data_IF_759410344060
#
_entry.id   IF_759410344060
#
_cell.length_a   1.000
_cell.length_b   1.000
_cell.length_c   1.000
_cell.angle_alpha   90.00
_cell.angle_beta   90.00
_cell.angle_gamma   90.00
#
_symmetry.space_group_name_H-M   'P 1'
#
loop_
_entity.id
_entity.type
_entity.pdbx_description
1 polymer ?
#
# COMPACT_ATOMS: atom_id res chain seq x y z
N UNK A 1 -49.02 -48.67 -2.84
CA UNK A 1 -49.95 -49.24 -1.88
C UNK A 1 -49.36 -49.03 -0.78
N UNK A 2 -51.09 -48.82 0.25
CA UNK A 2 -51.76 -47.53 0.16
C UNK A 2 -51.69 -46.19 1.15
N UNK A 3 -51.98 -45.23 1.25
CA UNK A 3 -53.49 -44.82 1.65
C UNK A 3 -54.40 -45.13 2.23
N UNK A 4 -54.31 -43.68 3.39
CA UNK A 4 -55.28 -43.77 4.05
C UNK A 4 -55.67 -42.33 4.26
N UNK A 5 -56.25 -41.48 4.48
CA UNK A 5 -57.24 -40.52 4.12
C UNK A 5 -57.78 -40.23 5.91
N UNK A 6 -58.10 -39.41 6.33
CA UNK A 6 -59.54 -38.56 6.62
C UNK A 6 -59.43 -37.93 7.60
N UNK A 7 -59.87 -36.71 7.78
CA UNK A 7 -61.01 -36.09 7.53
C UNK A 7 -61.51 -35.31 8.80
N UNK A 8 -61.45 -34.04 8.73
CA UNK A 8 -62.55 -33.08 8.98
C UNK A 8 -63.20 -33.27 10.29
N UNK A 9 -63.35 -31.65 10.91
CA UNK A 9 -64.51 -31.65 11.54
C UNK A 9 -64.50 -29.98 12.01
N UNK A 10 -65.10 -28.82 11.59
CA UNK A 10 -65.65 -27.77 12.12
C UNK A 10 -66.35 -27.51 13.31
N UNK A 11 -65.72 -26.31 14.34
CA UNK A 11 -66.99 -25.77 14.51
C UNK A 11 -66.48 -24.60 15.46
N UNK A 12 -67.25 -23.29 14.98
CA UNK A 12 -67.32 -21.88 14.94
C UNK A 12 -67.85 -22.10 17.16
N UNK A 13 -66.96 -20.65 17.38
CA UNK A 13 -67.63 -19.75 17.59
C UNK A 13 -67.41 -18.52 17.57
N UNK A 14 -68.15 -16.97 17.85
CA UNK A 14 -68.07 -15.61 17.87
C UNK A 14 -67.45 -14.85 19.46
N UNK A 15 -66.64 -14.53 19.32
CA UNK A 15 -66.03 -13.52 20.65
C UNK A 15 -65.75 -12.48 20.30
N UNK A 16 -66.19 -11.37 19.50
CA UNK A 16 -65.62 -10.21 20.01
C UNK A 16 -65.27 -8.78 20.68
N UNK A 17 -63.94 -8.44 20.93
CA UNK A 17 -63.74 -7.34 21.67
C UNK A 17 -62.55 -6.40 21.32
N UNK A 18 -63.44 -5.06 20.54
CA UNK A 18 -62.76 -4.05 20.08
C UNK A 18 -61.37 -3.56 21.12
N UNK A 19 -60.43 -3.99 20.89
CA UNK A 19 -59.40 -2.90 21.80
C UNK A 19 -58.52 -2.03 20.65
N UNK A 20 -58.98 -1.05 21.18
CA UNK A 20 -57.91 0.08 20.29
C UNK A 20 -56.66 0.25 20.51
N UNK A 21 -55.62 0.26 19.24
CA UNK A 21 -54.59 0.69 19.05
C UNK A 21 -54.05 1.79 19.08
N UNK A 22 -53.49 2.15 20.48
CA UNK A 22 -52.83 3.81 20.41
C UNK A 22 -51.40 3.20 19.04
N UNK A 23 -51.48 3.75 18.40
CA UNK A 23 -50.20 3.77 17.31
C UNK A 23 -49.58 4.86 17.98
N UNK A 24 -48.60 4.40 18.73
CA UNK A 24 -47.15 4.97 18.95
C UNK A 24 -46.00 5.15 18.00
N UNK A 25 -46.02 6.42 17.15
CA UNK A 25 -45.61 6.19 15.99
C UNK A 25 -44.09 6.44 16.82
N UNK A 26 -42.88 5.76 16.63
CA UNK A 26 -41.51 5.95 17.06
C UNK A 26 -40.75 6.19 15.90
N UNK A 27 -40.61 7.72 15.94
CA UNK A 27 -39.73 8.20 14.61
C UNK A 27 -38.48 7.66 15.38
N UNK A 28 -37.98 6.98 14.77
CA UNK A 28 -36.25 6.12 14.60
C UNK A 28 -35.76 6.96 13.55
N UNK A 29 -35.23 8.46 14.24
CA UNK A 29 -34.39 9.30 13.63
C UNK A 29 -33.18 8.29 13.64
N UNK A 30 -33.06 7.32 12.50
CA UNK A 30 -31.09 6.90 11.98
C UNK A 30 -30.80 8.07 11.57
N UNK A 31 -29.88 8.07 13.14
CA UNK A 31 -28.60 9.05 13.13
C UNK A 31 -27.30 7.99 12.40
N UNK A 32 -27.54 8.22 11.01
CA UNK A 32 -26.81 8.03 9.90
C UNK A 32 -24.80 8.97 10.21
N UNK A 33 -24.41 8.91 11.38
CA UNK A 33 -23.01 8.93 11.95
C UNK A 33 -22.73 7.51 10.72
N UNK A 34 -21.98 7.90 9.77
CA UNK A 34 -21.01 7.71 8.67
C UNK A 34 -19.69 7.43 9.93
N UNK A 35 -20.08 5.92 10.99
CA UNK A 35 -18.41 5.60 10.97
C UNK A 35 -17.09 5.32 9.89
N UNK A 36 -16.82 6.45 10.22
CA UNK A 36 -15.01 6.68 9.74
C UNK A 36 -14.57 4.68 9.71
N UNK A 37 -14.14 4.07 9.16
CA UNK A 37 -13.47 2.86 9.31
C UNK A 37 -12.22 3.60 10.41
N UNK A 38 -11.98 2.69 11.41
CA UNK A 38 -10.64 2.99 12.40
C UNK A 38 -9.63 2.84 10.91
N UNK A 39 -9.75 2.26 9.78
CA UNK A 39 -8.91 2.31 8.76
C UNK A 39 -8.56 3.51 8.34
N UNK A 40 -9.41 4.65 8.58
CA UNK A 40 -9.19 6.20 7.88
C UNK A 40 -9.19 6.69 8.80
N UNK A 41 -8.23 6.26 10.25
CA UNK A 41 -7.74 7.34 11.11
C UNK A 41 -6.28 7.41 10.66
N UNK A 42 -5.87 9.09 11.14
CA UNK A 42 -4.39 9.35 10.45
C UNK A 42 -3.62 8.46 11.77
N UNK A 43 -2.34 8.00 11.79
CA UNK A 43 -2.28 7.46 12.57
C UNK A 43 -1.26 8.38 13.20
N UNK A 44 -0.56 8.42 14.43
CA UNK A 44 0.26 9.32 14.68
C UNK A 44 1.47 9.23 14.56
N UNK A 45 2.33 10.68 14.19
CA UNK A 45 3.93 10.13 13.84
C UNK A 45 5.14 9.24 14.98
N UNK A 46 5.84 9.12 14.68
CA UNK A 46 6.57 8.11 15.56
C UNK A 46 7.97 8.48 15.76
N UNK A 47 7.91 9.39 14.91
CA UNK A 47 9.38 10.63 14.81
C UNK A 47 9.39 12.05 14.07
N UNK A 48 10.11 12.53 13.94
CA UNK A 48 10.61 13.97 13.33
C UNK A 48 11.75 13.72 13.02
N UNK A 49 12.10 13.96 11.57
CA UNK A 49 13.21 14.08 10.60
C UNK A 49 13.22 15.68 10.05
N UNK A 50 14.41 15.49 9.77
CA UNK A 50 14.78 17.15 9.06
C UNK A 50 14.70 16.95 7.51
N UNK A 51 13.80 17.36 7.14
CA UNK A 51 13.55 17.39 5.36
C UNK A 51 14.65 17.47 4.67
N UNK A 52 15.30 18.65 5.16
CA UNK A 52 16.39 19.23 4.15
C UNK A 52 17.47 18.29 3.77
N UNK A 53 17.55 17.23 5.38
CA UNK A 53 18.50 15.84 5.21
C UNK A 53 18.15 14.94 4.19
N UNK A 54 16.67 14.38 4.86
CA UNK A 54 16.09 13.65 3.66
C UNK A 54 15.98 13.94 2.41
N UNK A 55 16.31 15.38 1.70
CA UNK A 55 15.88 14.89 0.41
C UNK A 55 17.10 15.19 -0.24
N UNK A 56 18.40 15.48 0.61
CA UNK A 56 19.58 15.23 -0.28
C UNK A 56 19.46 13.91 -0.92
N UNK A 57 20.27 14.24 -2.26
CA UNK A 57 20.22 12.81 -3.02
C UNK A 57 21.29 11.49 -2.91
N UNK A 58 20.76 10.39 -2.30
CA UNK A 58 21.65 9.06 -2.60
C UNK A 58 22.81 9.17 -3.58
N UNK A 59 22.87 7.70 -3.37
CA UNK A 59 23.64 7.44 -4.66
C UNK A 59 22.95 6.87 -6.02
N UNK A 60 22.04 6.47 -6.12
CA UNK A 60 21.10 6.08 -6.66
C UNK A 60 20.43 7.20 -7.40
N UNK A 61 20.32 7.32 -8.51
CA UNK A 61 18.71 8.05 -9.16
C UNK A 61 17.61 8.34 -8.23
N UNK A 62 17.18 9.05 -8.30
CA UNK A 62 15.76 9.62 -7.30
C UNK A 62 15.01 9.34 -8.13
N UNK A 63 13.78 8.48 -7.75
CA UNK A 63 12.67 7.84 -8.26
C UNK A 63 11.60 9.18 -7.44
N UNK A 64 11.25 10.01 -8.00
CA UNK A 64 10.39 11.22 -7.79
C UNK A 64 9.69 11.50 -8.81
N UNK A 65 8.28 11.38 -8.19
CA UNK A 65 6.74 11.90 -8.85
C UNK A 65 5.96 13.60 -8.23
N UNK A 66 5.64 14.03 -9.45
CA UNK A 66 5.22 15.46 -9.11
C UNK A 66 5.74 16.52 -9.37
N UNK A 67 5.41 17.54 -9.00
CA UNK A 67 6.45 19.18 -8.63
C UNK A 67 7.14 18.96 -7.84
N UNK A 68 8.67 19.54 -8.00
CA UNK A 68 9.59 19.40 -7.53
C UNK A 68 9.36 20.98 -6.17
N UNK A 69 8.94 21.67 -6.51
CA UNK A 69 7.47 22.77 -5.80
C UNK A 69 6.56 22.46 -4.84
N UNK A 70 6.01 21.26 -5.44
CA UNK A 70 4.84 20.52 -4.32
C UNK A 70 4.93 20.90 -3.13
N UNK A 71 3.87 21.69 -2.36
CA UNK A 71 4.07 22.14 -1.08
C UNK A 71 4.44 20.58 0.37
N UNK A 72 3.53 19.80 -0.71
CA UNK A 72 3.69 18.53 0.32
C UNK A 72 4.88 17.52 -0.02
N UNK A 73 5.95 17.32 1.07
CA UNK A 73 6.81 16.19 0.67
C UNK A 73 6.81 15.05 0.90
N UNK A 74 6.56 13.53 0.26
CA UNK A 74 6.37 12.65 0.92
C UNK A 74 7.75 11.64 0.16
N UNK A 75 8.59 11.54 1.32
CA UNK A 75 9.00 9.94 0.97
C UNK A 75 8.66 8.62 1.21
N UNK A 76 8.72 7.34 0.61
CA UNK A 76 8.64 6.33 1.23
C UNK A 76 9.56 5.14 1.02
N UNK A 77 9.88 5.05 2.13
CA UNK A 77 10.96 3.57 2.12
C UNK A 77 9.81 2.47 2.25
N UNK A 78 10.08 1.42 0.99
CA UNK A 78 9.54 0.57 0.59
C UNK A 78 10.87 -0.60 0.49
N UNK A 79 10.10 -1.88 0.73
CA UNK A 79 10.70 -3.38 0.74
C UNK A 79 9.55 -4.24 -0.61
N UNK A 80 10.09 -4.88 -1.17
CA UNK A 80 9.51 -5.53 -2.21
C UNK A 80 9.39 -7.06 -1.73
N UNK A 81 9.63 -7.62 -0.84
CA UNK A 81 9.35 -8.56 0.06
C UNK A 81 8.11 -8.40 0.94
N UNK A 82 7.96 -7.27 1.74
CA UNK A 82 7.00 -6.59 2.31
C UNK A 82 5.78 -6.51 1.92
N UNK A 83 4.73 -7.51 2.35
CA UNK A 83 3.54 -7.54 2.27
C UNK A 83 2.41 -6.08 2.22
N UNK A 84 2.86 -5.20 2.98
CA UNK A 84 2.49 -4.36 3.52
C UNK A 84 2.80 -3.13 2.77
N UNK A 85 3.81 -2.98 2.57
CA UNK A 85 4.43 -2.81 0.66
C UNK A 85 3.78 -2.66 0.15
N UNK A 86 3.19 -3.92 -0.48
CA UNK A 86 2.09 -4.34 -1.31
C UNK A 86 1.16 -4.35 -1.78
N UNK A 87 0.70 -3.87 -0.09
CA UNK A 87 -0.56 -3.75 0.12
C UNK A 87 -1.06 -2.19 -0.25
N UNK A 88 -0.12 -1.30 0.33
CA UNK A 88 -0.38 0.18 0.13
C UNK A 88 0.13 -0.02 -1.29
N UNK A 89 0.98 -0.29 -2.32
CA UNK A 89 0.86 0.04 -3.38
C UNK A 89 -0.21 -0.66 -4.35
N UNK A 90 -1.05 -1.54 -4.10
CA UNK A 90 -1.78 -1.81 -4.78
C UNK A 90 -3.22 -1.34 -4.72
N UNK A 91 -3.46 -0.74 -3.07
CA UNK A 91 -4.84 -0.64 -2.90
C UNK A 91 -4.97 1.12 -2.83
N UNK A 92 -3.66 1.94 -2.28
CA UNK A 92 -3.28 2.98 -2.29
C UNK A 92 -2.74 4.09 -3.25
N UNK A 93 -1.45 3.53 -3.49
CA UNK A 93 -0.98 4.72 -4.26
C UNK A 93 -1.56 5.23 -5.33
N UNK A 94 -1.97 4.63 -6.08
CA UNK A 94 -2.65 4.45 -7.33
C UNK A 94 -3.64 6.11 -7.08
N UNK A 95 -4.80 6.13 -6.01
CA UNK A 95 -5.85 7.12 -5.91
C UNK A 95 -4.79 8.18 -5.53
N UNK A 96 -3.92 8.00 -4.32
CA UNK A 96 -2.99 9.32 -3.78
C UNK A 96 -1.99 9.73 -5.13
N UNK A 97 -1.94 9.24 -6.13
CA UNK A 97 -1.12 9.52 -7.15
C UNK A 97 -1.84 10.52 -7.70
N UNK A 98 -3.03 9.97 -8.30
CA UNK A 98 -3.80 10.82 -9.25
C UNK A 98 -4.67 11.76 -8.68
N UNK A 99 -4.92 11.84 -7.31
CA UNK A 99 -5.40 12.91 -6.49
C UNK A 99 -4.62 13.98 -6.40
N UNK A 100 -3.29 13.87 -5.78
CA UNK A 100 -2.24 14.36 -5.11
C UNK A 100 -0.87 14.85 -6.21
N UNK A 101 -0.85 14.41 -6.59
CA UNK A 101 0.82 13.89 -7.05
C UNK A 101 1.03 14.59 -8.67
N UNK A 102 -0.48 14.02 -9.50
CA UNK A 102 -0.54 14.74 -10.69
C UNK A 102 -1.54 15.66 -10.55
N UNK A 103 -2.00 16.54 -9.18
CA UNK A 103 -2.40 17.72 -9.54
C UNK A 103 -1.08 18.61 -8.86
N UNK A 104 0.32 18.40 -8.68
CA UNK A 104 1.19 19.15 -7.98
C UNK A 104 0.94 19.36 -6.58
N UNK A 105 0.23 18.79 -5.82
CA UNK A 105 0.34 18.74 -4.41
C UNK A 105 1.08 18.47 -3.71
N UNK A 106 1.35 16.94 -3.98
CA UNK A 106 2.51 16.22 -3.93
C UNK A 106 3.52 16.11 -4.25
N UNK A 107 4.92 16.19 -4.13
CA UNK A 107 6.18 15.53 -4.45
C UNK A 107 6.19 14.02 -3.66
N UNK A 108 6.22 13.04 -4.86
CA UNK A 108 5.98 11.51 -4.07
C UNK A 108 7.55 11.41 -4.42
N UNK A 109 8.61 10.84 -3.73
CA UNK A 109 9.94 9.86 -3.75
C UNK A 109 10.06 8.82 -3.22
N UNK A 110 10.44 7.92 -4.13
CA UNK A 110 10.18 6.24 -3.20
C UNK A 110 11.51 5.77 -3.55
N UNK A 111 12.06 5.30 -1.96
CA UNK A 111 13.08 4.81 -2.14
C UNK A 111 13.09 3.75 -1.49
N UNK A 112 14.50 2.51 -1.90
CA UNK A 112 14.68 1.26 -1.56
C UNK A 112 15.28 0.75 0.01
N UNK A 113 14.33 0.20 0.41
CA UNK A 113 14.96 0.09 2.15
C UNK A 113 14.55 -1.85 2.00
N UNK A 114 15.62 -2.68 1.63
CA UNK A 114 15.27 -4.37 1.61
C UNK A 114 15.96 -4.51 2.74
N UNK A 115 14.73 -5.73 3.21
CA UNK A 115 15.09 -6.44 4.48
C UNK A 115 15.95 -7.90 4.03
N UNK A 116 16.05 -8.30 2.98
CA UNK A 116 16.46 -9.69 2.85
C UNK A 116 17.36 -9.35 1.44
N UNK A 117 17.83 -10.51 0.77
CA UNK A 117 18.51 -10.69 -0.01
C UNK A 117 17.92 -10.64 -1.49
N UNK A 118 16.61 -11.24 -1.20
CA UNK A 118 15.15 -11.43 -2.20
C UNK A 118 15.16 -9.74 -2.69
N UNK A 119 14.63 -9.11 -2.00
CA UNK A 119 14.33 -7.56 -1.74
C UNK A 119 15.33 -6.67 -2.64
N UNK A 120 16.47 -6.80 -1.93
CA UNK A 120 18.05 -6.63 -2.75
C UNK A 120 17.80 -6.79 -4.25
N UNK A 121 17.87 -8.20 -4.33
CA UNK A 121 18.12 -8.68 -6.03
C UNK A 121 16.75 -8.03 -6.83
N UNK A 122 15.36 -8.03 -6.21
CA UNK A 122 14.33 -7.08 -6.84
C UNK A 122 14.89 -6.09 -7.08
N UNK A 123 15.33 -5.07 -6.35
CA UNK A 123 15.35 -3.21 -6.81
C UNK A 123 16.60 -3.62 -7.75
N UNK A 124 17.66 -4.45 -8.00
CA UNK A 124 18.35 -4.45 -8.40
C UNK A 124 18.26 -4.38 -10.24
N UNK A 125 17.03 -5.58 -10.48
CA UNK A 125 16.98 -5.51 -10.97
C UNK A 125 15.71 -4.20 -11.80
N UNK A 126 14.81 -3.96 -10.71
CA UNK A 126 13.89 -2.53 -11.34
C UNK A 126 15.05 -1.61 -11.65
N UNK A 127 16.86 -1.29 -11.10
CA UNK A 127 17.21 -0.21 -11.41
C UNK A 127 18.09 -0.53 -12.24
N UNK A 128 18.61 -2.02 -13.06
CA UNK A 128 18.91 -2.22 -14.04
C UNK A 128 18.04 -1.94 -15.97
N UNK A 129 16.67 -2.25 -15.29
CA UNK A 129 15.95 -1.63 -16.12
C UNK A 129 15.94 -0.34 -16.94
N UNK A 130 15.26 0.72 -18.03
CA UNK A 130 15.43 1.27 -18.21
C UNK A 130 14.57 2.46 -16.69
N UNK A 131 14.99 3.95 -17.11
CA UNK A 131 14.15 4.31 -16.17
C UNK A 131 13.20 4.36 -16.14
N UNK A 132 11.95 4.64 -17.45
CA UNK A 132 10.69 4.23 -17.52
C UNK A 132 10.28 3.17 -17.02
N UNK A 133 10.89 1.86 -17.12
CA UNK A 133 10.39 0.70 -16.55
C UNK A 133 10.34 0.59 -14.93
N UNK A 134 11.23 1.24 -14.21
CA UNK A 134 11.59 0.96 -12.80
C UNK A 134 10.12 0.87 -11.81
N UNK A 135 9.44 1.93 -12.02
CA UNK A 135 7.62 2.08 -11.75
C UNK A 135 6.87 0.56 -12.39
N UNK A 136 7.35 0.18 -13.04
CA UNK A 136 5.81 -0.51 -13.32
C UNK A 136 6.45 -2.17 -13.62
N UNK A 137 7.97 -2.41 -13.32
CA UNK A 137 8.96 -3.62 -12.72
C UNK A 137 8.46 -3.56 -11.29
N UNK A 138 8.46 -2.17 -10.29
CA UNK A 138 8.12 -2.24 -9.13
C UNK A 138 6.50 -2.62 -8.90
N UNK A 139 5.57 -1.96 -9.53
CA UNK A 139 3.82 -2.53 -9.27
C UNK A 139 4.00 -3.48 -10.08
N UNK A 140 4.41 -4.36 -11.25
CA UNK A 140 4.70 -5.79 -11.47
C UNK A 140 5.27 -6.79 -10.26
N UNK A 141 6.16 -6.51 -9.39
CA UNK A 141 6.55 -7.03 -8.74
C UNK A 141 5.66 -7.13 -7.56
N UNK A 142 5.05 -6.18 -6.91
CA UNK A 142 4.20 -6.07 -6.36
C UNK A 142 2.81 -6.81 -6.20
N UNK A 143 2.25 -6.61 -7.25
CA UNK A 143 0.94 -7.22 -7.88
C UNK A 143 1.08 -8.89 -7.98
N UNK A 144 2.69 -8.96 -8.07
CA UNK A 144 2.65 -10.66 -8.25
C UNK A 144 3.85 -11.34 -6.83
N UNK A 145 3.79 -10.50 -5.75
CA UNK A 145 4.60 -10.30 -4.63
C UNK A 145 4.82 -11.91 -4.39
N UNK A 146 4.02 -12.65 -3.91
CA UNK A 146 3.42 -14.16 -3.51
C UNK A 146 4.17 -15.01 -4.38
N UNK A 147 3.88 -14.86 -5.93
CA UNK A 147 5.06 -16.10 -6.69
C UNK A 147 6.28 -15.73 -7.06
N UNK A 148 6.81 -15.07 -6.29
CA UNK A 148 8.80 -14.60 -6.59
C UNK A 148 8.88 -14.60 -4.97
N UNK A 149 8.27 -13.61 -4.12
CA UNK A 149 8.76 -13.43 -2.46
C UNK A 149 8.51 -14.76 -1.51
N UNK A 150 7.78 -15.65 -1.71
CA UNK A 150 7.38 -16.87 -0.54
C UNK A 150 8.55 -17.67 -0.34
N UNK A 151 9.03 -18.02 0.54
CA UNK A 151 10.09 -18.76 0.79
C UNK A 151 10.16 -20.20 0.16
N UNK A 152 9.16 -20.37 0.23
CA UNK A 152 8.95 -21.82 -1.20
C UNK A 152 9.07 -21.93 -2.49
N UNK A 153 9.59 -20.38 -2.61
CA UNK A 153 9.59 -20.18 -4.42
C UNK A 153 10.77 -20.37 -4.45
N UNK A 154 11.66 -20.47 -5.86
CA UNK A 154 12.71 -19.86 -6.20
C UNK A 154 12.46 -19.05 -6.67
N UNK A 155 13.08 -18.05 -6.08
CA UNK A 155 12.72 -16.76 -6.18
C UNK A 155 13.70 -16.12 -7.39
N UNK A 156 14.97 -16.93 -7.33
CA UNK A 156 15.73 -16.18 -8.63
C UNK A 156 15.33 -16.75 -10.30
N UNK A 157 14.35 -18.09 -10.68
CA UNK A 157 14.03 -18.48 -11.56
C UNK A 157 12.46 -17.37 -11.78
N UNK A 158 11.63 -17.30 -10.70
CA UNK A 158 10.64 -16.17 -11.17
C UNK A 158 10.73 -15.23 -10.94
N UNK A 159 11.80 -14.20 -10.66
CA UNK A 159 12.52 -12.87 -10.88
C UNK A 159 13.13 -12.88 -12.51
N UNK A 160 13.60 -14.05 -12.88
CA UNK A 160 14.38 -14.03 -13.59
C UNK A 160 12.94 -14.17 -15.00
N UNK A 161 11.77 -14.68 -15.05
CA UNK A 161 10.65 -15.21 -15.88
C UNK A 161 10.18 -13.34 -15.94
N UNK A 162 9.66 -12.39 -14.89
CA UNK A 162 9.18 -11.34 -14.76
C UNK A 162 10.23 -10.50 -15.11
N UNK A 163 11.60 -10.50 -15.08
CA UNK A 163 12.15 -9.50 -15.80
C UNK A 163 12.65 -9.52 -17.46
N UNK A 164 12.16 -11.18 -17.76
CA UNK A 164 12.24 -11.05 -19.16
C UNK A 164 10.70 -10.21 -19.89
N UNK A 165 9.77 -10.30 -19.03
CA UNK A 165 8.82 -8.91 -19.29
C UNK A 165 9.43 -7.50 -19.74
N UNK A 166 10.03 -7.18 -19.16
CA UNK A 166 10.81 -5.83 -19.20
C UNK A 166 12.39 -6.03 -20.00
N UNK A 167 12.11 -7.43 -20.64
CA UNK A 167 13.01 -7.09 -21.68
C UNK A 167 14.67 -7.70 -21.55
N UNK A 168 14.51 -8.15 -20.13
CA UNK A 168 15.75 -8.95 -20.04
C UNK A 168 16.28 -10.18 -20.58
N UNK A 169 17.35 -10.10 -21.03
CA UNK A 169 18.05 -11.46 -21.47
C UNK A 169 18.64 -12.30 -19.78
N UNK A 170 19.17 -13.87 -19.97
CA UNK A 170 19.76 -14.47 -18.70
C UNK A 170 21.10 -13.49 -18.38
N UNK A 171 22.09 -13.31 -19.75
CA UNK A 171 22.95 -12.54 -19.20
C UNK A 171 22.98 -11.25 -18.88
N UNK A 172 21.80 -10.33 -19.05
CA UNK A 172 21.66 -9.04 -18.83
C UNK A 172 20.83 -9.47 -17.22
N UNK A 173 20.04 -9.92 -17.16
CA UNK A 173 19.69 -10.58 -15.72
C UNK A 173 20.58 -10.96 -14.52
N UNK A 174 21.88 -11.76 -15.35
CA UNK A 174 23.11 -12.13 -14.48
C UNK A 174 23.86 -11.15 -13.90
N UNK A 175 24.40 -10.87 -15.06
CA UNK A 175 24.94 -9.17 -15.34
C UNK A 175 24.58 -8.37 -13.80
N UNK A 176 23.19 -7.81 -13.90
CA UNK A 176 22.67 -6.93 -13.18
C UNK A 176 22.90 -7.42 -11.56
N UNK A 177 22.51 -8.93 -11.69
CA UNK A 177 22.37 -9.47 -9.98
C UNK A 177 24.00 -9.57 -9.61
N UNK A 178 24.94 -9.62 -10.26
CA UNK A 178 26.70 -8.97 -9.90
C UNK A 178 27.18 -8.52 -10.06
N UNK A 179 26.60 -7.05 -10.25
CA UNK A 179 26.94 -5.54 -9.86
C UNK A 179 27.13 -5.34 -8.51
N UNK A 180 27.88 -5.47 -7.86
CA UNK A 180 28.58 -5.67 -6.86
C UNK A 180 28.19 -4.10 -6.34
N UNK A 181 28.66 -2.80 -7.39
CA UNK A 181 28.56 -1.55 -7.11
C UNK A 181 26.93 -0.86 -6.60
N UNK A 182 26.22 -2.12 -7.59
CA UNK A 182 24.61 -1.51 -7.30
C UNK A 182 24.06 -1.72 -6.12
N UNK A 183 24.77 -3.16 -5.65
CA UNK A 183 24.13 -3.68 -4.62
C UNK A 183 24.52 -3.01 -3.70
N UNK A 184 25.81 -2.51 -3.16
CA UNK A 184 26.45 -1.40 -2.57
C UNK A 184 25.49 0.01 -2.31
N UNK A 185 25.14 0.41 -3.59
CA UNK A 185 23.84 1.56 -3.51
C UNK A 185 22.81 1.26 -3.13
N UNK A 186 22.45 0.43 -3.74
CA UNK A 186 20.71 -0.04 -2.88
C UNK A 186 20.86 0.08 -0.91
N UNK A 187 22.50 -0.73 -0.68
CA UNK A 187 22.13 -0.84 0.63
C UNK A 187 22.06 0.12 1.29
N UNK A 188 23.67 1.26 0.76
CA UNK A 188 23.61 2.06 1.52
C UNK A 188 22.35 3.15 1.18
N UNK A 189 21.54 3.12 1.09
CA UNK A 189 20.54 3.86 0.55
C UNK A 189 19.41 3.42 2.06
N UNK A 190 19.19 2.26 2.23
CA UNK A 190 18.81 1.55 3.54
C UNK A 190 19.72 1.73 4.65
N UNK A 191 20.92 2.04 4.54
CA UNK A 191 21.61 2.14 5.95
C UNK A 191 21.84 3.61 6.27
N UNK A 192 21.67 4.35 5.20
CA UNK A 192 21.80 5.84 5.24
C UNK A 192 19.80 6.02 6.10
N UNK A 193 18.80 5.61 5.41
CA UNK A 193 17.82 5.62 6.32
C UNK A 193 17.41 5.06 7.72
N UNK A 194 18.30 4.00 7.66
CA UNK A 194 17.51 3.48 9.27
C UNK A 194 18.49 4.37 10.11
N UNK A 195 19.88 4.95 10.25
CA UNK A 195 20.90 5.79 11.11
C UNK A 195 20.24 6.78 11.07
N UNK A 196 19.77 7.69 9.64
CA UNK A 196 19.88 9.06 10.01
C UNK A 196 18.87 9.35 9.88
N UNK A 197 17.27 8.51 10.08
CA UNK A 197 16.06 8.86 9.94
C UNK A 197 15.23 7.99 10.56
N UNK A 198 16.07 6.92 11.15
CA UNK A 198 15.10 6.04 12.31
C UNK A 198 14.27 5.12 11.48
N UNK A 199 14.47 4.97 10.26
CA UNK A 199 13.53 4.40 9.73
C UNK A 199 14.10 2.55 9.92
N UNK A 200 12.90 1.43 10.81
CA UNK A 200 13.05 0.05 10.91
C UNK A 200 11.97 -0.35 10.46
N UNK A 201 11.22 -0.10 9.93
CA UNK A 201 9.56 -0.62 9.57
C UNK A 201 9.42 -0.61 8.28
N UNK A 202 9.01 -0.80 7.31
CA UNK A 202 8.44 -0.37 6.32
C UNK A 202 7.02 -1.14 5.51
N UNK A 203 5.61 -0.30 4.92
CA UNK A 203 6.56 1.18 4.52
C UNK A 203 6.91 1.72 6.04
N UNK A 204 7.81 2.99 5.37
CA UNK A 204 7.77 4.01 6.29
C UNK A 204 6.95 5.26 5.55
N UNK A 205 6.85 6.30 5.37
CA UNK A 205 6.82 7.74 5.04
C UNK A 205 7.20 8.42 6.04
N UNK A 206 8.31 9.62 5.36
CA UNK A 206 8.38 10.44 5.83
C UNK A 206 7.47 11.96 5.20
N UNK A 207 7.33 12.71 5.93
CA UNK A 207 5.86 13.85 5.17
C UNK A 207 5.74 14.81 5.96
N UNK A 208 6.69 15.91 5.05
CA UNK A 208 6.80 17.04 5.59
C UNK A 208 7.51 17.51 7.14
N UNK A 209 8.49 16.43 7.53
CA UNK A 209 9.35 16.40 8.68
C UNK A 209 8.72 15.27 9.93
N UNK A 210 7.41 14.35 9.51
CA UNK A 210 7.12 13.92 10.08
C UNK A 210 7.43 12.06 10.10
N UNK A 211 7.17 11.54 10.82
CA UNK A 211 7.90 10.09 10.46
C UNK A 211 6.73 9.11 11.05
N UNK A 212 5.44 8.20 9.57
CA UNK A 212 4.99 7.36 9.94
C UNK A 212 5.73 5.94 9.56
N UNK A 213 5.63 4.79 10.03
CA UNK A 213 5.33 3.40 9.99
C UNK A 213 4.30 2.59 10.17
N UNK A 214 4.46 1.93 8.46
CA UNK A 214 3.17 1.25 8.29
C UNK A 214 2.39 2.00 7.17
N UNK A 215 1.66 0.94 6.51
CA UNK A 215 0.19 1.06 5.78
C UNK A 215 -0.43 2.04 6.53
N UNK A 216 -1.19 2.66 5.20
CA UNK A 216 -2.01 3.94 5.03
C UNK A 216 -3.19 3.32 4.43
N UNK A 217 -4.03 3.34 4.63
CA UNK A 217 -5.28 4.03 3.86
C UNK A 217 -5.25 4.61 2.57
N UNK A 218 -6.53 4.83 1.65
CA UNK A 218 -6.28 6.12 0.52
C UNK A 218 -6.88 7.18 1.83
N UNK A 219 -8.09 6.75 2.83
CA UNK A 219 -8.68 8.09 3.49
C UNK A 219 -7.54 8.40 4.40
N UNK A 220 -6.92 7.37 5.43
CA UNK A 220 -5.73 8.06 6.45
C UNK A 220 -5.23 9.03 5.87
N UNK A 221 -4.41 8.65 4.77
CA UNK A 221 -3.19 9.58 3.78
C UNK A 221 -3.78 10.61 2.95
N UNK A 222 -4.91 10.52 2.84
CA UNK A 222 -5.59 11.51 1.91
C UNK A 222 -5.82 12.74 3.33
N UNK A 223 -6.22 12.33 4.18
CA UNK A 223 -7.13 13.24 5.37
C UNK A 223 -5.77 14.11 6.11
N UNK A 224 -4.20 13.26 6.21
CA UNK A 224 -3.07 13.81 6.37
C UNK A 224 -2.46 14.66 5.28
N UNK A 225 -2.52 14.48 3.90
CA UNK A 225 -2.61 15.28 3.08
C UNK A 225 -2.99 16.73 3.07
N UNK A 226 -4.25 16.59 3.02
CA UNK A 226 -5.44 17.66 3.35
C UNK A 226 -5.43 18.62 4.00
N UNK A 227 -4.24 17.97 5.42
CA UNK A 227 -3.53 18.73 6.48
C UNK A 227 -3.40 19.40 6.30
N UNK A 228 -1.83 19.16 5.35
CA UNK A 228 -0.68 20.25 5.01
C UNK A 228 -0.69 21.02 3.92
N UNK A 229 -1.81 21.18 3.06
CA UNK A 229 -2.47 21.42 2.39
C UNK A 229 -2.78 23.43 2.78
#
# INVERSE_FOLDING_TARGET
MPMSDMLLTKRHLLGGSAVAALSVAFSAFADTASAASAEDEVPPADGDVNMTDVLKPGPLPEIALGKQDAPVKIVEYMSLTCPHCAHFAVTTFDTIKQKYVDTGKVLFIIREFPFDPRAAAAFMLARCAPQEQYLPMVEMLFKQQIAWASPDVDGRAALLQMSKLAGFTEDSFTKCLTNQKLLDDVNSVRERAAKDFGVNATPTFLINGKRYAGDMSVGAMSKLIDSLL
#
